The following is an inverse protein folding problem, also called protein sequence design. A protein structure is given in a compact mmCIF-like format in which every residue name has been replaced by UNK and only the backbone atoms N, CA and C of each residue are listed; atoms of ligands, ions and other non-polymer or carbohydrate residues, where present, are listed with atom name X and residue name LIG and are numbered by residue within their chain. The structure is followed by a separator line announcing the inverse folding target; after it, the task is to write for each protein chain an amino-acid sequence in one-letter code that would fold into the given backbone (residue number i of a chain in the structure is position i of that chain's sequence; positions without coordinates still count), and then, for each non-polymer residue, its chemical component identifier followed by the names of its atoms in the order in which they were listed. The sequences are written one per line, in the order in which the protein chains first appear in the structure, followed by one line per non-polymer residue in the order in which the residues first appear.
data_IF_781259187727
#
_entry.id   IF_781259187727
#
_cell.length_a   1.000
_cell.length_b   1.000
_cell.length_c   1.000
_cell.angle_alpha   90.00
_cell.angle_beta   90.00
_cell.angle_gamma   90.00
#
_symmetry.space_group_name_H-M   'P 1'
#
loop_
_entity.id
_entity.type
_entity.pdbx_description
1 polymer ?
#
# COMPACT_ATOMS: atom_id res chain seq x y z
N UNK A 1 -15.84 -19.65 -7.59
CA UNK A 1 -16.30 -18.40 -6.71
C UNK A 1 -14.49 -17.98 -5.88
N UNK A 2 -14.01 -18.79 -5.55
CA UNK A 2 -12.94 -19.09 -4.13
C UNK A 2 -11.72 -18.36 -5.45
N UNK A 3 -11.89 -19.03 -6.44
CA UNK A 3 -10.64 -19.63 -7.41
C UNK A 3 -10.10 -17.68 -8.01
N UNK A 4 -11.31 -17.15 -8.56
CA UNK A 4 -11.91 -16.23 -9.49
C UNK A 4 -11.15 -14.85 -7.87
N UNK A 5 -11.78 -14.89 -6.91
CA UNK A 5 -11.31 -13.78 -6.21
C UNK A 5 -10.19 -14.03 -5.31
N UNK A 6 -9.66 -14.83 -5.02
CA UNK A 6 -7.81 -15.40 -4.90
C UNK A 6 -7.34 -14.09 -6.49
N UNK A 7 -7.18 -14.91 -7.78
CA UNK A 7 -6.24 -13.95 -8.73
C UNK A 7 -6.91 -12.51 -8.72
N UNK A 8 -8.10 -12.17 -8.66
CA UNK A 8 -8.50 -10.32 -8.74
C UNK A 8 -7.73 -10.17 -7.31
N UNK A 9 -7.76 -10.39 -6.11
CA UNK A 9 -7.12 -10.57 -4.93
C UNK A 9 -5.22 -10.25 -5.19
N UNK A 10 -4.77 -11.00 -5.77
CA UNK A 10 -2.97 -10.83 -6.13
C UNK A 10 -2.84 -10.05 -7.35
N UNK A 11 -3.79 -10.15 -7.93
CA UNK A 11 -3.44 -8.96 -9.39
C UNK A 11 -3.81 -7.60 -9.20
N UNK A 12 -4.46 -7.42 -7.76
CA UNK A 12 -4.30 -5.94 -6.82
C UNK A 12 -3.62 -5.78 -5.95
N UNK A 13 -3.24 -6.89 -5.41
CA UNK A 13 -2.12 -6.50 -4.51
C UNK A 13 -0.86 -6.25 -5.59
N UNK A 14 -0.84 -6.92 -6.40
CA UNK A 14 0.22 -6.61 -7.53
C UNK A 14 -0.19 -5.25 -8.33
N UNK A 15 -1.02 -4.65 -8.89
CA UNK A 15 -1.08 -3.16 -9.30
C UNK A 15 -1.27 -2.31 -7.45
N UNK A 16 -1.71 -2.43 -6.53
CA UNK A 16 -1.33 -1.90 -5.36
C UNK A 16 0.68 -1.68 -5.29
N UNK A 17 0.92 -2.70 -5.13
CA UNK A 17 2.65 -2.86 -4.85
C UNK A 17 2.96 -1.85 -6.43
N UNK A 18 2.71 -1.76 -7.46
CA UNK A 18 3.12 -1.59 -8.93
C UNK A 18 2.88 0.16 -8.93
N UNK A 19 2.06 0.40 -8.07
CA UNK A 19 1.70 2.20 -8.10
C UNK A 19 2.22 2.42 -6.79
N UNK A 20 2.79 1.71 -6.23
CA UNK A 20 3.61 2.22 -4.77
C UNK A 20 5.42 2.34 -5.10
N UNK A 21 5.51 1.07 -5.97
CA UNK A 21 6.86 1.65 -6.52
C UNK A 21 6.74 2.59 -7.62
N UNK A 22 6.27 3.07 -8.39
CA UNK A 22 5.95 4.20 -9.17
C UNK A 22 5.99 5.34 -7.98
N UNK A 23 5.33 5.63 -7.08
CA UNK A 23 5.47 6.85 -5.98
C UNK A 23 6.73 7.10 -6.02
N UNK A 24 7.17 5.44 -5.18
CA UNK A 24 8.97 5.80 -4.50
C UNK A 24 10.05 5.95 -5.30
N UNK A 25 9.53 5.46 -6.97
CA UNK A 25 10.60 5.33 -7.34
C UNK A 25 10.71 6.40 -8.68
N UNK A 26 9.54 7.42 -8.94
CA UNK A 26 9.92 8.60 -9.84
C UNK A 26 9.56 9.99 -9.07
N UNK A 27 7.92 9.94 -8.38
CA UNK A 27 7.66 11.45 -7.06
C UNK A 27 8.45 11.15 -6.49
N UNK A 28 8.83 10.24 -5.41
CA UNK A 28 9.40 10.58 -4.18
C UNK A 28 11.32 11.46 -4.28
N UNK A 29 11.65 10.73 -5.39
CA UNK A 29 12.45 10.97 -6.14
C UNK A 29 12.99 12.49 -6.04
N UNK A 30 12.05 12.63 -6.90
CA UNK A 30 11.75 14.00 -7.57
C UNK A 30 11.29 15.03 -6.19
N UNK A 31 10.19 14.69 -5.78
CA UNK A 31 10.04 15.66 -4.51
C UNK A 31 11.46 16.32 -3.79
N UNK A 32 12.50 15.01 -3.60
CA UNK A 32 13.30 15.37 -2.41
C UNK A 32 14.44 16.09 -3.21
N UNK A 33 14.26 16.20 -4.51
CA UNK A 33 14.96 17.15 -5.42
C UNK A 33 15.09 18.70 -5.45
N UNK A 34 13.71 19.10 -4.67
CA UNK A 34 13.11 20.52 -4.92
C UNK A 34 13.21 21.11 -3.55
N UNK A 35 13.45 22.24 -3.86
CA UNK A 35 13.25 23.36 -3.12
C UNK A 35 11.86 23.02 -2.59
N UNK A 36 12.10 22.62 -0.38
CA UNK A 36 10.86 22.32 -0.13
C UNK A 36 9.76 22.96 -0.04
N UNK A 37 9.66 24.23 -0.59
CA UNK A 37 8.56 25.57 -0.74
C UNK A 37 7.89 24.91 -2.18
N UNK A 38 8.81 24.70 -3.57
CA UNK A 38 8.39 24.08 -4.80
C UNK A 38 7.59 22.32 -4.29
N UNK A 39 8.23 21.86 -3.67
CA UNK A 39 7.76 20.68 -3.44
C UNK A 39 6.31 20.44 -3.09
N UNK A 40 6.42 20.84 -2.03
CA UNK A 40 4.72 21.31 -1.09
C UNK A 40 3.73 21.82 -2.04
N UNK A 41 4.33 22.86 -2.88
CA UNK A 41 2.99 23.23 -4.04
C UNK A 41 2.95 22.73 -5.08
N UNK A 42 3.76 21.67 -5.34
CA UNK A 42 3.83 20.42 -6.42
C UNK A 42 2.92 19.38 -5.85
N UNK A 43 2.92 19.41 -4.42
CA UNK A 43 2.18 18.01 -3.65
C UNK A 43 0.75 18.23 -3.80
N UNK A 44 0.29 19.65 -3.24
CA UNK A 44 -0.74 20.07 -3.42
C UNK A 44 -1.86 19.78 -4.95
N UNK A 45 -1.13 19.61 -5.94
CA UNK A 45 -1.37 18.61 -6.93
C UNK A 45 -1.00 17.14 -7.50
N UNK A 46 0.19 17.23 -6.93
CA UNK A 46 -0.20 15.58 -7.12
C UNK A 46 -0.84 14.87 -6.45
N UNK A 47 -1.09 15.12 -4.99
CA UNK A 47 -1.50 13.80 -3.53
C UNK A 47 -3.07 13.42 -4.27
N UNK A 48 -3.53 14.58 -4.31
CA UNK A 48 -5.02 14.33 -5.37
C UNK A 48 -5.08 13.01 -6.12
N UNK A 49 -4.65 13.34 -7.32
CA UNK A 49 -4.05 12.17 -8.21
C UNK A 49 -3.24 10.82 -8.11
N UNK A 50 -2.80 10.61 -6.76
CA UNK A 50 -1.86 9.51 -5.81
C UNK A 50 -2.94 8.98 -5.10
N UNK A 51 -3.94 9.73 -4.38
CA UNK A 51 -4.99 9.03 -3.41
C UNK A 51 -5.88 8.01 -3.90
N UNK A 52 -6.77 8.30 -5.24
CA UNK A 52 -7.23 7.88 -5.55
C UNK A 52 -6.86 6.40 -6.07
N UNK A 53 -6.16 6.43 -6.96
CA UNK A 53 -5.34 5.03 -8.03
C UNK A 53 -4.76 4.38 -6.08
N UNK A 54 -4.19 4.62 -5.26
CA UNK A 54 -3.91 4.13 -4.23
C UNK A 54 -4.92 3.38 -3.77
N UNK A 55 -5.60 3.86 -3.65
CA UNK A 55 -7.51 3.09 -2.74
C UNK A 55 -8.13 2.69 -3.58
N UNK A 56 -7.73 2.34 -4.98
CA UNK A 56 -8.87 1.99 -5.66
C UNK A 56 -7.76 0.42 -5.99
N UNK A 57 -6.59 0.59 -5.79
CA UNK A 57 -5.68 -0.60 -5.98
C UNK A 57 -5.89 -1.55 -4.64
N UNK A 58 -5.92 -0.85 -3.32
CA UNK A 58 -5.88 -1.52 -2.43
C UNK A 58 -7.11 -1.86 -1.88
N UNK A 59 -8.20 -1.33 -2.23
CA UNK A 59 -9.09 -2.19 -1.65
C UNK A 59 -9.43 -3.27 -2.27
N UNK A 60 -9.74 -3.84 -3.49
CA UNK A 60 -10.07 -5.34 -3.68
C UNK A 60 -8.74 -5.93 -3.57
N UNK A 61 -7.30 -5.96 -3.09
CA UNK A 61 -6.58 -6.80 -2.39
C UNK A 61 -6.97 -6.73 -1.22
N UNK A 62 -7.40 -6.15 -0.15
CA UNK A 62 -7.89 -6.06 1.22
C UNK A 62 -8.78 -6.59 1.65
N UNK A 63 -10.15 -6.80 0.20
CA UNK A 63 -11.07 -7.55 0.60
C UNK A 63 -11.10 -8.96 -0.03
N UNK A 64 -10.42 -8.67 -0.83
CA UNK A 64 -10.19 -10.06 -1.67
C UNK A 64 -9.47 -11.25 -0.34
N UNK A 65 -8.31 -10.65 0.15
CA UNK A 65 -7.66 -11.44 0.96
C UNK A 65 -8.35 -11.48 1.99
N UNK A 66 -9.34 -10.49 3.09
CA UNK A 66 -10.32 -10.66 3.83
C UNK A 66 -11.17 -12.15 3.59
N UNK A 67 -11.66 -11.74 2.31
CA UNK A 67 -12.37 -12.67 1.86
C UNK A 67 -11.76 -14.32 2.25
N UNK A 68 -10.93 -14.82 1.70
CA UNK A 68 -10.05 -15.59 1.26
C UNK A 68 -9.70 -15.85 2.48
N UNK A 69 -9.29 -15.54 3.43
CA UNK A 69 -9.21 -15.88 4.68
C UNK A 69 -10.08 -16.10 5.93
N UNK A 70 -11.39 -15.60 5.63
CA UNK A 70 -12.87 -16.48 6.23
C UNK A 70 -13.43 -17.70 5.42
N UNK A 71 -13.21 -17.38 4.31
CA UNK A 71 -13.75 -18.52 3.43
C UNK A 71 -13.14 -19.67 3.06
N UNK A 72 -11.95 -19.85 3.25
CA UNK A 72 -10.95 -21.14 3.56
C UNK A 72 -11.07 -21.81 4.67
N UNK A 73 -11.09 -23.13 4.43
CA UNK A 73 -10.93 -24.25 5.43
C UNK A 73 -10.37 -23.73 7.07
N UNK A 74 -11.01 -23.92 7.83
CA UNK A 74 -10.58 -23.51 9.50
C UNK A 74 -9.40 -24.48 9.34
N UNK A 75 -8.32 -24.38 10.05
CA UNK A 75 -6.72 -24.43 10.46
C UNK A 75 -6.46 -25.11 8.53
N UNK A 76 -6.70 -25.11 7.67
CA UNK A 76 -6.05 -25.10 6.31
C UNK A 76 -4.48 -23.88 6.61
N UNK A 77 -3.71 -24.43 5.50
CA UNK A 77 -2.41 -23.29 5.39
C UNK A 77 -2.53 -22.21 5.02
N UNK A 78 -3.87 -22.36 3.27
CA UNK A 78 -4.20 -21.19 3.06
C UNK A 78 -4.53 -20.70 3.37
N UNK A 79 -5.74 -20.87 4.40
CA UNK A 79 -6.31 -20.01 5.40
C UNK A 79 -4.95 -18.59 6.47
N UNK A 80 -4.15 -19.71 6.75
CA UNK A 80 -2.69 -18.95 7.50
C UNK A 80 -2.56 -17.72 6.70
N UNK A 81 -2.26 -17.98 5.35
CA UNK A 81 -1.22 -17.19 4.17
C UNK A 81 -2.32 -16.27 3.80
N UNK A 82 -3.60 -16.46 3.62
CA UNK A 82 -4.85 -15.33 3.45
C UNK A 82 -4.70 -14.35 4.52
N UNK A 83 -4.76 -15.37 6.00
CA UNK A 83 -4.69 -13.90 7.19
C UNK A 83 -4.12 -13.23 6.90
N UNK A 84 -2.22 -13.46 6.68
CA UNK A 84 -0.99 -12.96 6.70
C UNK A 84 -1.37 -11.57 5.98
N UNK A 85 -1.54 -12.30 4.70
CA UNK A 85 -1.67 -11.16 3.05
C UNK A 85 -2.96 -10.19 3.90
N UNK A 86 -4.08 -10.38 4.37
CA UNK A 86 -4.92 -9.58 4.91
C UNK A 86 -4.09 -8.13 6.08
N UNK A 87 -3.29 -9.29 6.74
CA UNK A 87 -2.66 -8.24 7.82
C UNK A 87 -2.03 -7.24 7.31
N UNK A 88 -0.89 -7.88 6.20
CA UNK A 88 0.22 -6.75 5.79
C UNK A 88 -0.95 -6.52 5.53
N UNK A 89 -1.68 -5.88 4.43
CA UNK A 89 -2.67 -5.25 3.64
C UNK A 89 -3.31 -4.09 4.95
N UNK A 90 -3.87 -4.69 5.87
CA UNK A 90 -3.90 -3.94 7.13
C UNK A 90 -3.30 -2.93 7.74
N UNK A 91 -2.01 -3.80 7.65
CA UNK A 91 -1.01 -2.65 7.97
C UNK A 91 -0.73 -1.22 7.26
N UNK A 92 -0.45 -1.80 6.13
CA UNK A 92 -0.26 -0.69 5.22
C UNK A 92 -1.63 0.30 5.42
N UNK A 93 -2.53 -0.22 5.14
CA UNK A 93 -3.56 0.98 5.83
C UNK A 93 -3.62 1.72 7.00
N UNK A 94 -3.38 0.72 8.01
CA UNK A 94 -2.86 1.49 9.19
C UNK A 94 -1.85 2.45 9.43
N UNK A 95 -0.84 2.55 8.56
CA UNK A 95 0.49 3.38 8.40
C UNK A 95 -0.05 4.33 7.59
N UNK A 96 -0.81 4.10 6.20
CA UNK A 96 -1.43 5.01 5.53
C UNK A 96 -2.19 6.18 6.50
N UNK A 97 -3.20 5.82 7.51
CA UNK A 97 -3.99 6.49 7.81
C UNK A 97 -3.77 7.28 9.51
N UNK A 98 -2.55 6.54 9.88
CA UNK A 98 -2.23 7.79 11.16
C UNK A 98 -0.48 8.32 10.38
N UNK A 99 -0.28 7.92 9.40
CA UNK A 99 1.09 8.76 9.27
C UNK A 99 1.23 9.40 8.13
N UNK A 100 0.88 8.79 7.10
CA UNK A 100 1.08 9.56 5.73
C UNK A 100 -0.33 10.07 5.30
N UNK A 101 -1.29 9.99 5.50
CA UNK A 101 -2.29 10.97 5.62
C UNK A 101 -2.49 12.18 6.23
N UNK A 102 -2.23 12.51 7.25
CA UNK A 102 -2.33 13.04 8.44
C UNK A 102 -0.99 14.51 7.84
N UNK A 103 0.10 13.57 7.42
CA UNK A 103 1.62 14.37 6.81
C UNK A 103 1.04 15.03 5.59
N UNK A 104 0.71 14.15 4.69
CA UNK A 104 0.26 14.50 3.19
C UNK A 104 -0.77 16.12 3.05
N UNK A 105 -2.01 15.72 4.00
CA UNK A 105 -2.72 17.21 4.22
C UNK A 105 -2.23 18.59 4.71
N UNK A 106 -0.95 18.05 5.94
CA UNK A 106 -0.62 19.58 6.10
C UNK A 106 0.92 19.98 5.18
N UNK A 107 1.31 18.81 4.52
CA UNK A 107 1.98 19.27 2.53
C UNK A 107 1.10 20.28 2.30
N UNK A 108 0.25 19.69 1.65
CA UNK A 108 -0.73 20.30 0.89
C UNK A 108 -1.40 21.34 1.47
N UNK A 109 -2.16 21.89 2.93
CA UNK A 109 -1.80 22.82 3.82
C UNK A 109 -0.42 23.98 3.96
N UNK A 110 0.55 23.66 3.40
CA UNK A 110 1.68 24.40 2.84
C UNK A 110 2.37 24.87 4.29
N UNK A 111 1.59 24.09 5.45
CA UNK A 111 1.87 24.49 7.17
C UNK A 111 3.64 24.20 7.32
N UNK A 112 4.42 23.80 6.87
CA UNK A 112 5.68 23.36 7.28
C UNK A 112 6.94 24.60 7.05
N UNK A 113 7.58 24.96 7.56
CA UNK A 113 8.92 25.54 7.10
C UNK A 113 9.53 24.43 6.42
N UNK A 114 10.54 25.00 5.74
CA UNK A 114 11.31 24.30 4.81
C UNK A 114 12.38 23.42 5.58
N UNK A 115 12.93 23.52 6.47
CA UNK A 115 13.48 22.66 7.09
C UNK A 115 12.80 21.75 7.39
N UNK A 116 11.68 21.57 8.32
CA UNK A 116 10.32 21.28 8.93
C UNK A 116 9.87 19.96 7.90
N UNK A 117 9.45 21.14 6.59
CA UNK A 117 9.23 19.76 5.63
C UNK A 117 10.24 18.74 4.56
N UNK A 118 11.60 19.65 4.87
CA UNK A 118 12.36 18.53 4.14
C UNK A 118 12.98 17.19 5.17
N UNK A 119 12.62 17.40 6.38
CA UNK A 119 12.83 16.17 7.78
C UNK A 119 11.64 15.13 7.47
N UNK A 120 10.25 15.83 7.52
CA UNK A 120 9.07 15.46 7.40
C UNK A 120 8.72 14.49 5.90
N UNK A 121 9.65 15.18 4.80
CA UNK A 121 9.49 14.15 3.40
C UNK A 121 10.67 13.14 3.61
N UNK A 122 11.49 13.64 3.95
CA UNK A 122 12.96 12.30 4.34
C UNK A 122 12.00 11.27 4.95
N UNK A 123 11.27 11.60 6.20
CA UNK A 123 11.01 10.49 7.28
C UNK A 123 9.37 10.14 6.55
N UNK A 124 9.20 10.35 5.42
CA UNK A 124 7.27 10.30 4.62
C UNK A 124 8.25 9.20 3.57
N UNK A 125 9.36 8.95 2.91
CA UNK A 125 10.00 8.56 1.87
C UNK A 125 10.48 6.73 2.81
N UNK A 126 11.10 7.29 3.86
CA UNK A 126 11.72 5.60 4.24
C UNK A 126 10.73 4.74 5.04
N UNK A 127 9.36 5.66 5.42
CA UNK A 127 7.96 4.99 5.36
C UNK A 127 7.07 4.24 5.14
N UNK A 128 7.42 5.25 3.51
CA UNK A 128 6.63 4.76 2.16
C UNK A 128 7.47 3.41 1.73
N UNK A 129 9.16 3.48 1.79
CA UNK A 129 9.51 2.01 1.21
C UNK A 129 9.20 0.52 1.91
N UNK A 130 9.02 1.29 3.64
CA UNK A 130 8.52 0.00 4.73
C UNK A 130 7.36 -0.47 4.01
N UNK A 131 6.27 0.49 3.67
CA UNK A 131 5.28 -0.03 3.31
C UNK A 131 5.30 -0.80 1.69
N UNK A 132 6.11 -0.56 1.26
CA UNK A 132 6.46 -1.35 -0.19
C UNK A 132 6.56 -3.00 0.22
N UNK A 133 7.64 -2.93 1.11
CA UNK A 133 8.53 -4.20 1.73
C UNK A 133 7.25 -5.07 2.31
N UNK A 134 6.40 -4.54 3.00
CA UNK A 134 4.96 -4.91 4.02
C UNK A 134 4.18 -5.25 2.75
N UNK A 135 3.61 -4.46 1.75
CA UNK A 135 2.97 -5.23 0.85
C UNK A 135 3.36 -5.88 -0.40
N UNK A 136 4.21 -6.18 -0.60
CA UNK A 136 5.25 -7.50 -1.21
C UNK A 136 4.99 -9.10 -0.39
N UNK A 137 5.56 -8.78 0.94
CA UNK A 137 5.27 -9.74 1.68
C UNK A 137 3.96 -9.72 1.64
N UNK A 138 2.87 -9.20 1.77
CA UNK A 138 1.46 -9.41 1.45
C UNK A 138 1.07 -10.39 0.31
N UNK A 139 1.61 -9.74 -0.98
CA UNK A 139 1.37 -10.73 -1.99
C UNK A 139 2.19 -12.28 -2.03
N UNK A 140 3.11 -12.23 -1.58
CA UNK A 140 3.64 -13.56 -1.16
C UNK A 140 2.94 -14.33 -0.68
N UNK A 141 2.52 -14.29 0.71
CA UNK A 141 1.28 -14.78 1.61
C UNK A 141 0.19 -15.09 0.43
N UNK A 142 -0.41 -14.10 -0.43
CA UNK A 142 -1.51 -13.97 -0.92
C UNK A 142 -1.17 -15.52 -2.40
N UNK A 143 -0.14 -15.70 -2.69
CA UNK A 143 0.01 -16.71 -3.91
C UNK A 143 0.70 -17.47 -3.36
N UNK A 144 0.95 -17.83 -1.81
CA UNK A 144 1.16 -19.30 -1.04
C UNK A 144 -0.51 -19.32 -0.60
N UNK A 145 -1.01 -18.79 -0.03
CA UNK A 145 -2.22 -19.35 0.12
C UNK A 145 -3.28 -20.01 -1.02
N UNK A 146 -3.27 -19.00 -2.85
CA UNK A 146 -3.56 -19.76 -3.74
C UNK A 146 -2.68 -21.19 -4.02
N UNK A 147 -1.80 -20.90 -4.04
CA UNK A 147 -1.48 -22.62 -3.93
C UNK A 147 -1.60 -23.63 -3.40
N UNK A 148 -1.57 -23.10 -2.22
CA UNK A 148 -1.98 -24.15 -0.88
C UNK A 148 -3.59 -24.12 -1.01
N UNK A 149 -4.27 -23.10 -1.99
CA UNK A 149 -5.83 -23.89 -1.89
C UNK A 149 -5.94 -25.08 -3.02
N UNK A 150 -5.39 -24.40 -4.18
CA UNK A 150 -4.99 -25.86 -4.99
C UNK A 150 -4.45 -27.19 -4.87
N UNK A 151 -4.23 -27.02 -4.38
CA UNK A 151 -3.00 -28.74 -3.73
C UNK A 151 -4.29 -29.54 -2.77
N UNK A 152 -5.29 -29.02 -2.70
CA UNK A 152 -6.76 -29.47 -1.77
C UNK A 152 -7.53 -29.77 -2.47
N UNK A 153 -7.90 -29.63 -3.73
CA UNK A 153 -9.18 -29.51 -4.68
C UNK A 153 -8.65 -30.48 -5.33
#
# INVERSE_FOLDING_TARGET
MKKIISIIAIIAIGAFVGNMLNIGLSHAIYWQSLDPNDFMKFFVIDFPLLLVPTALTLMPAWLGSLFMSLKSDKKSESRKYWFFAFLALTFTIIQTSIYHLPMNLDFMALKYDDITATIKLNGWVISHWIRIGIAIIGGICAILGFQKSALNQ
#
